data_IF_250817072041
#
_entry.id   IF_250817072041
#
_cell.length_a   1.000
_cell.length_b   1.000
_cell.length_c   1.000
_cell.angle_alpha   90.00
_cell.angle_beta   90.00
_cell.angle_gamma   90.00
#
_symmetry.space_group_name_H-M   'P 1'
#
loop_
_entity.id
_entity.type
_entity.pdbx_description
1 polymer ?
#
# COMPACT_ATOMS: atom_id res chain seq x y z
N UNK A 1 -34.57 -23.49 16.81
CA UNK A 1 -32.85 -24.06 16.53
C UNK A 1 -31.98 -22.91 16.53
N UNK A 2 -31.26 -23.45 16.84
CA UNK A 2 -30.15 -22.26 16.53
C UNK A 2 -29.07 -23.34 15.49
N UNK A 3 -28.64 -22.38 14.84
CA UNK A 3 -27.78 -22.34 13.29
C UNK A 3 -26.29 -22.16 13.65
N UNK A 4 -25.70 -23.57 13.71
CA UNK A 4 -23.80 -22.75 13.39
C UNK A 4 -23.40 -23.03 12.53
N UNK A 5 -22.66 -21.69 11.86
CA UNK A 5 -22.04 -21.74 11.25
C UNK A 5 -20.59 -21.89 10.99
N UNK A 6 -19.55 -22.75 10.65
CA UNK A 6 -18.65 -22.74 10.46
C UNK A 6 -17.59 -21.98 9.10
N UNK A 7 -16.59 -20.81 9.75
CA UNK A 7 -16.11 -20.13 8.71
C UNK A 7 -14.47 -20.62 8.20
N UNK A 8 -14.28 -20.53 7.49
CA UNK A 8 -12.83 -20.45 7.21
C UNK A 8 -11.95 -19.39 6.38
N UNK A 9 -11.06 -19.07 6.40
CA UNK A 9 -10.05 -18.14 6.41
C UNK A 9 -8.86 -18.52 6.21
N UNK A 10 -8.39 -17.60 4.96
CA UNK A 10 -6.59 -18.30 4.32
C UNK A 10 -6.53 -16.49 3.57
N UNK A 11 -5.19 -15.99 4.00
CA UNK A 11 -4.63 -14.82 3.15
C UNK A 11 -4.01 -15.46 1.71
N UNK A 12 -4.45 -15.11 0.24
CA UNK A 12 -3.94 -15.34 -0.68
C UNK A 12 -2.34 -14.92 -0.99
N UNK A 13 -1.57 -16.12 -0.96
CA UNK A 13 -0.41 -15.50 -1.73
C UNK A 13 -0.62 -14.61 -2.89
N UNK A 14 -0.05 -14.12 -2.97
CA UNK A 14 0.43 -12.72 -3.79
C UNK A 14 -1.21 -11.82 -4.46
N UNK A 15 -1.66 -11.26 -3.42
CA UNK A 15 -3.14 -10.38 -3.52
C UNK A 15 -2.34 -8.73 -3.84
N UNK A 16 -2.88 -8.53 -4.63
CA UNK A 16 -2.48 -6.68 -4.32
C UNK A 16 -2.85 -6.35 -3.66
N UNK A 17 -1.52 -5.07 -3.27
CA UNK A 17 -2.05 -4.12 -2.49
C UNK A 17 -1.74 -2.28 -3.00
N UNK A 18 -2.96 -1.87 -2.40
CA UNK A 18 -3.10 -0.46 -2.39
C UNK A 18 -2.21 0.33 -1.41
N UNK A 19 -1.38 1.42 -1.82
CA UNK A 19 -0.17 2.52 -1.14
C UNK A 19 -0.71 3.75 -1.35
N UNK A 20 -0.71 4.22 -0.35
CA UNK A 20 -1.67 5.88 -0.48
C UNK A 20 -0.71 6.48 0.18
N UNK A 21 0.46 7.31 0.16
CA UNK A 21 0.67 8.25 0.72
C UNK A 21 -0.07 9.58 0.66
N UNK A 22 -0.74 9.79 2.06
CA UNK A 22 -0.71 11.16 1.93
C UNK A 22 0.53 12.12 2.76
N UNK A 23 0.93 13.30 1.85
CA UNK A 23 1.98 14.77 2.05
C UNK A 23 1.50 15.24 2.28
N UNK A 24 2.11 16.22 3.66
CA UNK A 24 1.83 17.70 3.69
C UNK A 24 2.46 18.28 2.69
N UNK A 25 2.06 19.71 2.02
CA UNK A 25 2.67 19.89 1.05
C UNK A 25 3.06 21.25 1.37
N UNK A 26 3.53 21.42 2.79
CA UNK A 26 4.04 22.72 3.98
C UNK A 26 5.54 23.25 2.49
N UNK A 27 5.80 24.46 3.02
CA UNK A 27 6.99 24.50 2.21
C UNK A 27 8.12 23.73 2.54
N UNK A 28 7.99 23.77 3.85
CA UNK A 28 9.11 22.53 4.22
C UNK A 28 9.64 20.96 3.74
N UNK A 29 8.42 20.73 2.69
CA UNK A 29 8.36 19.69 3.13
C UNK A 29 8.43 19.38 1.07
N UNK A 30 8.73 20.73 0.25
CA UNK A 30 9.28 20.25 -0.93
C UNK A 30 10.25 19.71 -1.33
N UNK A 31 11.33 19.42 -0.84
CA UNK A 31 12.33 18.27 -0.88
C UNK A 31 12.02 16.91 -1.07
N UNK A 32 10.99 16.76 0.38
CA UNK A 32 10.56 15.23 0.13
C UNK A 32 10.20 14.86 -0.82
N UNK A 33 8.95 15.93 -1.70
CA UNK A 33 8.04 15.38 -2.34
C UNK A 33 9.18 15.18 -4.10
N UNK A 34 10.03 15.58 -4.33
CA UNK A 34 10.93 15.04 -4.75
C UNK A 34 11.57 13.50 -4.53
N UNK A 35 11.63 13.80 -3.66
CA UNK A 35 12.83 12.19 -3.17
C UNK A 35 11.25 11.40 -2.41
N UNK A 36 9.96 11.25 -2.85
CA UNK A 36 8.74 10.20 -2.25
C UNK A 36 8.31 10.15 -3.69
N UNK A 37 8.33 11.23 -4.66
CA UNK A 37 8.73 10.39 -6.38
C UNK A 37 9.32 9.71 -6.33
N UNK A 38 10.76 9.13 -6.48
CA UNK A 38 11.40 8.70 -6.53
C UNK A 38 11.03 7.54 -6.08
N UNK A 39 11.12 7.75 -4.62
CA UNK A 39 10.73 6.27 -3.76
C UNK A 39 9.60 5.58 -4.69
N UNK A 40 8.43 6.17 -5.08
CA UNK A 40 7.06 5.97 -5.39
C UNK A 40 7.83 4.90 -6.76
N UNK A 41 8.18 5.64 -7.42
CA UNK A 41 9.06 4.75 -9.11
C UNK A 41 9.71 3.21 -8.55
N UNK A 42 10.44 3.30 -7.65
CA UNK A 42 11.43 2.61 -7.19
C UNK A 42 10.92 1.46 -6.66
N UNK A 43 9.39 1.99 -5.71
CA UNK A 43 9.08 0.91 -5.36
C UNK A 43 7.86 -0.31 -6.21
N UNK A 44 6.94 0.70 -7.01
CA UNK A 44 6.29 0.33 -8.15
C UNK A 44 7.45 -0.63 -9.09
N UNK A 45 8.52 -0.28 -9.55
CA UNK A 45 9.81 -1.17 -10.18
C UNK A 45 10.41 -2.40 -9.46
N UNK A 46 9.82 -2.70 -7.73
CA UNK A 46 9.86 -3.81 -7.14
C UNK A 46 8.62 -4.68 -6.68
N UNK A 47 7.53 -4.25 -7.18
CA UNK A 47 6.36 -4.64 -6.91
C UNK A 47 5.73 -5.10 -8.62
N UNK A 48 6.56 -4.75 -9.62
CA UNK A 48 6.22 -5.20 -10.82
C UNK A 48 6.83 -6.46 -11.35
N UNK A 49 7.70 -7.29 -10.29
CA UNK A 49 8.33 -8.38 -10.32
C UNK A 49 8.01 -9.29 -9.44
#
# INVERSE_FOLDING_TARGET
DVVRMKVQYRVAQDYPVDLYYLLDLSDSMKHIRNNVSRLGTNLANKCDL
#
